data_IF_424112615141
#
_entry.id   IF_424112615141
#
_cell.length_a   1.000
_cell.length_b   1.000
_cell.length_c   1.000
_cell.angle_alpha   90.00
_cell.angle_beta   90.00
_cell.angle_gamma   90.00
#
_symmetry.space_group_name_H-M   'P 1'
#
loop_
_entity.id
_entity.type
_entity.pdbx_description
1 polymer ?
#
# COMPACT_ATOMS: atom_id res chain seq x y z
N UNK A 1 23.24 -19.51 5.35
CA UNK A 1 23.08 -17.43 6.13
C UNK A 1 21.72 -17.16 5.42
N UNK A 2 20.64 -18.04 5.30
CA UNK A 2 19.12 -17.65 4.62
C UNK A 2 18.02 -17.63 5.36
N UNK A 3 18.21 -18.57 6.30
CA UNK A 3 17.18 -19.29 6.86
C UNK A 3 16.59 -18.42 8.31
N UNK A 4 16.72 -17.03 8.03
CA UNK A 4 16.38 -16.84 9.00
C UNK A 4 15.59 -15.04 8.46
N UNK A 5 14.92 -15.03 7.00
CA UNK A 5 14.34 -13.78 6.32
C UNK A 5 12.71 -14.35 6.93
N UNK A 6 12.35 -16.10 6.75
CA UNK A 6 11.42 -16.47 6.50
C UNK A 6 10.25 -16.26 8.07
N UNK A 7 10.79 -15.92 9.05
CA UNK A 7 9.82 -15.45 10.19
C UNK A 7 9.97 -13.63 10.40
N UNK A 8 9.69 -13.07 9.55
CA UNK A 8 9.26 -11.80 9.41
C UNK A 8 8.00 -11.78 9.03
N UNK A 9 7.16 -12.80 9.72
CA UNK A 9 5.93 -12.67 9.46
C UNK A 9 5.17 -11.62 9.76
N UNK A 10 4.39 -10.89 8.62
CA UNK A 10 3.45 -9.62 9.27
C UNK A 10 2.70 -10.39 11.02
N UNK A 11 2.61 -9.29 11.76
CA UNK A 11 2.33 -9.68 12.90
C UNK A 11 0.64 -10.77 12.69
N UNK A 12 0.74 -11.53 13.58
CA UNK A 12 -0.30 -12.36 13.26
C UNK A 12 -2.04 -11.54 13.28
N UNK A 13 -1.71 -10.29 14.26
CA UNK A 13 -2.69 -9.56 13.98
C UNK A 13 -3.11 -9.21 12.74
N UNK A 14 -2.36 -9.23 11.54
CA UNK A 14 -2.48 -8.06 10.25
C UNK A 14 -3.52 -9.19 9.48
N UNK A 15 -2.94 -10.50 9.57
CA UNK A 15 -4.11 -11.49 8.63
C UNK A 15 -5.49 -11.63 9.79
N UNK A 16 -5.43 -11.86 10.82
CA UNK A 16 -6.70 -11.57 11.41
C UNK A 16 -7.48 -10.24 11.25
N UNK A 17 -7.02 -9.27 11.05
CA UNK A 17 -7.82 -7.78 10.95
C UNK A 17 -8.25 -8.08 9.68
N UNK A 18 -7.29 -8.29 8.48
CA UNK A 18 -7.91 -8.30 7.40
C UNK A 18 -8.84 -9.86 6.99
N UNK A 19 -8.85 -10.60 8.08
CA UNK A 19 -10.13 -11.47 8.11
C UNK A 19 -11.23 -11.35 8.04
N UNK A 20 -11.26 -10.08 9.26
CA UNK A 20 -12.47 -8.69 9.58
C UNK A 20 -12.58 -8.27 7.65
N UNK A 21 -12.43 -8.19 6.89
CA UNK A 21 -12.70 -8.04 5.43
C UNK A 21 -13.88 -7.04 5.33
N UNK A 22 -15.07 -7.46 5.89
CA UNK A 22 -16.56 -6.07 6.05
C UNK A 22 -16.26 -5.01 6.70
N UNK A 23 -15.09 -5.00 7.52
CA UNK A 23 -14.76 -3.33 8.14
C UNK A 23 -14.04 -3.21 7.16
N UNK A 24 -13.14 -3.48 6.91
CA UNK A 24 -12.39 -2.76 5.79
C UNK A 24 -12.86 -1.85 4.68
N UNK A 25 -14.14 -2.90 3.96
CA UNK A 25 -15.05 -2.70 3.07
C UNK A 25 -15.84 -1.24 3.49
N UNK A 26 -16.28 -1.00 4.86
CA UNK A 26 -17.15 -0.17 5.88
C UNK A 26 -16.34 1.01 5.73
N UNK A 27 -14.71 0.89 5.99
CA UNK A 27 -13.75 2.08 6.20
C UNK A 27 -13.50 2.30 4.76
N UNK A 28 -13.64 1.93 3.64
CA UNK A 28 -13.53 2.37 2.13
C UNK A 28 -14.67 2.60 1.54
N UNK A 29 -16.02 2.17 2.01
CA UNK A 29 -17.09 2.77 1.05
C UNK A 29 -17.51 4.09 1.54
N UNK A 30 -17.04 4.38 3.11
CA UNK A 30 -17.26 5.34 3.66
C UNK A 30 -16.04 6.58 3.52
N UNK A 31 -15.60 6.48 2.89
CA UNK A 31 -14.40 7.03 2.29
C UNK A 31 -13.33 7.60 3.61
N UNK A 32 -13.27 6.86 4.81
CA UNK A 32 -12.90 7.30 5.71
C UNK A 32 -11.22 7.43 5.89
N UNK A 33 -10.43 7.28 4.85
CA UNK A 33 -9.47 7.27 4.79
C UNK A 33 -9.14 7.59 3.63
N UNK A 34 -9.80 8.93 2.99
CA UNK A 34 -9.79 9.15 1.43
C UNK A 34 -9.50 8.56 0.66
N UNK A 35 -10.21 6.94 0.62
CA UNK A 35 -9.69 6.29 -0.31
C UNK A 35 -10.50 6.90 -2.19
N UNK A 36 -11.10 8.31 -2.15
CA UNK A 36 -11.60 8.65 -3.18
C UNK A 36 -10.51 9.57 -3.79
N UNK A 37 -10.19 10.34 -3.07
CA UNK A 37 -9.26 11.27 -2.92
C UNK A 37 -7.96 11.01 -3.50
N UNK A 38 -7.41 9.90 -3.16
CA UNK A 38 -6.46 8.77 -3.33
C UNK A 38 -6.48 7.92 -4.87
N UNK A 39 -7.71 7.61 -4.62
CA UNK A 39 -8.32 6.88 -5.93
C UNK A 39 -8.38 8.15 -7.22
N UNK A 40 -8.73 9.09 -7.30
CA UNK A 40 -8.53 10.35 -7.94
C UNK A 40 -7.15 10.77 -8.69
N UNK A 41 -6.21 10.68 -7.44
CA UNK A 41 -5.31 11.18 -7.58
C UNK A 41 -3.71 9.73 -8.36
N UNK A 42 -4.20 8.78 -8.29
CA UNK A 42 -3.83 7.31 -8.72
C UNK A 42 -4.30 7.23 -10.01
N UNK A 43 -5.45 7.57 -10.57
CA UNK A 43 -5.98 7.65 -11.60
C UNK A 43 -5.11 8.59 -12.61
N UNK A 44 -4.94 9.55 -12.07
CA UNK A 44 -4.00 10.34 -12.57
C UNK A 44 -2.60 9.98 -13.17
N UNK A 45 -1.86 9.52 -12.53
CA UNK A 45 -0.72 9.00 -12.46
C UNK A 45 -0.45 7.87 -13.68
N UNK A 46 -1.49 6.73 -13.46
CA UNK A 46 -1.82 6.10 -14.27
C UNK A 46 -2.07 6.66 -16.04
N UNK A 47 -3.17 7.58 -15.92
CA UNK A 47 -3.40 8.76 -17.19
C UNK A 47 -2.61 8.95 -17.90
N UNK A 48 -1.09 9.49 -16.93
CA UNK A 48 0.14 9.95 -17.70
C UNK A 48 1.17 8.86 -17.88
N UNK A 49 1.03 7.78 -18.02
CA UNK A 49 1.58 6.68 -18.87
C UNK A 49 1.52 6.45 -19.97
N UNK A 50 2.41 6.39 -20.82
CA UNK A 50 1.96 5.84 -22.46
C UNK A 50 3.28 5.10 -22.82
N UNK A 51 2.71 3.98 -23.58
CA UNK A 51 1.37 3.67 -23.91
C UNK A 51 0.76 2.46 -23.19
N UNK A 52 1.96 1.77 -23.05
CA UNK A 52 0.62 0.27 -22.81
C UNK A 52 1.49 -0.37 -21.27
N UNK A 53 1.31 -0.50 -20.36
CA UNK A 53 2.07 -0.46 -18.71
C UNK A 53 2.05 -1.69 -17.87
N UNK A 54 2.78 -2.58 -17.29
CA UNK A 54 2.66 -3.35 -16.66
C UNK A 54 2.45 -2.72 -14.92
N UNK A 55 1.71 -3.36 -14.18
CA UNK A 55 1.42 -3.32 -13.13
C UNK A 55 2.08 -4.57 -11.99
N UNK A 56 2.53 -4.22 -10.95
CA UNK A 56 2.92 -4.86 -9.42
C UNK A 56 2.42 -4.22 -8.62
N UNK A 57 1.20 -4.59 -7.37
CA UNK A 57 0.84 -4.09 -6.75
C UNK A 57 1.07 -4.66 -5.31
N UNK A 58 1.49 -4.35 -4.32
CA UNK A 58 2.82 -4.77 -3.53
C UNK A 58 1.67 -4.09 -2.16
N UNK A 59 0.44 -5.61 -1.47
CA UNK A 59 -0.17 -5.20 -0.12
C UNK A 59 -1.34 -5.18 -1.36
N UNK A 60 -1.78 -5.74 -1.82
CA UNK A 60 -2.53 -4.95 -2.98
C UNK A 60 -4.27 -5.59 -2.56
N UNK A 61 -4.85 -5.86 -1.27
CA UNK A 61 -5.81 -6.62 -1.03
C UNK A 61 -6.86 -7.09 -1.80
N UNK A 62 -8.25 -6.01 -2.34
CA UNK A 62 -8.95 -6.72 -2.91
C UNK A 62 -8.70 -6.39 -4.27
N UNK A 63 -7.42 -5.13 -4.50
CA UNK A 63 -7.50 -4.85 -5.74
C UNK A 63 -8.24 -3.42 -6.35
N UNK A 64 -9.06 -3.12 -5.37
CA UNK A 64 -10.85 -2.38 -5.93
C UNK A 64 -10.29 -1.18 -6.16
N UNK A 65 -9.21 -0.67 -5.56
CA UNK A 65 -8.80 0.63 -5.72
C UNK A 65 -7.74 0.94 -6.92
N UNK A 66 -7.01 -0.54 -6.95
CA UNK A 66 -6.07 -0.33 -8.20
C UNK A 66 -7.12 -0.08 -9.67
N UNK A 67 -7.68 -1.44 -9.31
CA UNK A 67 -8.88 -1.84 -10.73
C UNK A 67 -9.76 -0.37 -10.93
N UNK A 68 -10.14 -0.51 -9.98
CA UNK A 68 -11.16 1.25 -10.66
C UNK A 68 -10.07 2.10 -11.32
N UNK A 69 -8.58 2.96 -10.79
CA UNK A 69 -8.00 3.48 -11.23
C UNK A 69 -7.32 3.18 -12.44
N UNK A 70 -7.44 1.82 -12.89
CA UNK A 70 -6.91 1.01 -14.17
C UNK A 70 -7.61 1.65 -15.02
N UNK A 71 -8.97 1.41 -15.19
CA UNK A 71 -10.53 1.50 -15.90
C UNK A 71 -10.41 2.15 -17.37
N UNK A 72 -10.41 1.19 -18.03
CA UNK A 72 -10.27 1.62 -19.66
C UNK A 72 -8.64 2.14 -20.12
N UNK A 73 -7.91 1.77 -19.27
CA UNK A 73 -6.81 2.08 -19.17
C UNK A 73 -6.17 1.40 -20.49
N UNK A 74 -4.55 1.24 -21.14
CA UNK A 74 -4.19 0.42 -21.41
C UNK A 74 -2.96 -0.19 -20.90
N UNK A 75 -3.39 -1.52 -20.25
CA UNK A 75 -2.47 -1.92 -19.20
C UNK A 75 -2.45 -3.51 -19.56
N UNK A 76 -1.47 -3.74 -19.96
CA UNK A 76 -0.39 -5.19 -20.37
C UNK A 76 -0.78 -6.20 -19.46
N UNK A 77 -0.49 -6.18 -18.43
CA UNK A 77 -0.56 -7.36 -17.02
C UNK A 77 -1.01 -6.50 -15.79
N UNK A 78 -1.43 -6.78 -14.81
CA UNK A 78 -1.72 -6.71 -13.21
C UNK A 78 -0.99 -7.66 -12.83
N UNK A 79 -0.26 -7.85 -11.51
CA UNK A 79 -0.17 -8.70 -10.29
C UNK A 79 -0.28 -8.12 -9.11
N UNK A 80 -1.17 -8.60 -8.71
CA UNK A 80 -1.33 -8.14 -7.15
C UNK A 80 -0.60 -9.41 -6.30
N UNK A 81 -0.49 -8.92 -5.45
CA UNK A 81 0.35 -9.36 -4.14
C UNK A 81 -0.04 -9.52 -3.09
N UNK A 82 -0.62 -10.55 -2.33
CA UNK A 82 -1.43 -9.93 -0.83
C UNK A 82 -1.14 -11.30 -0.06
N UNK A 83 -0.88 -11.07 1.73
CA UNK A 83 -0.81 -12.48 2.18
C UNK A 83 -2.50 -12.75 2.86
N UNK A 84 -3.23 -12.16 2.24
CA UNK A 84 -4.82 -12.60 3.12
C UNK A 84 -5.91 -12.98 1.76
N UNK A 85 -5.39 -14.50 1.81
CA UNK A 85 -6.22 -15.23 0.51
C UNK A 85 -7.49 -15.20 0.44
N UNK A 86 -8.71 -14.55 1.51
CA UNK A 86 -9.59 -14.19 1.38
C UNK A 86 -10.10 -12.59 0.71
N UNK A 87 -9.04 -11.55 0.99
CA UNK A 87 -9.13 -10.69 -0.20
C UNK A 87 -8.38 -11.23 -1.49
N UNK A 88 -7.88 -11.70 -1.85
CA UNK A 88 -7.26 -11.84 -3.04
C UNK A 88 -8.42 -12.92 -3.90
N UNK A 89 -9.50 -13.50 -3.16
CA UNK A 89 -10.27 -13.96 -3.52
C UNK A 89 -11.67 -13.19 -3.84
N UNK A 90 -11.57 -12.01 -3.43
CA UNK A 90 -12.74 -10.78 -3.59
C UNK A 90 -12.08 -10.61 -4.55
N UNK A 91 -10.76 -9.91 -4.59
CA UNK A 91 -10.32 -9.15 -6.01
C UNK A 91 -10.66 -10.02 -7.09
N UNK A 92 -10.40 -11.74 -7.73
CA UNK A 92 -10.52 -12.15 -8.40
C UNK A 92 -12.09 -12.39 -9.12
N UNK A 93 -12.80 -12.53 -7.99
CA UNK A 93 -14.25 -12.27 -8.33
C UNK A 93 -14.45 -10.69 -8.73
N UNK A 94 -14.22 -9.61 -8.37
CA UNK A 94 -14.34 -8.20 -9.08
C UNK A 94 -13.83 -7.98 -9.83
N UNK A 95 -13.09 -8.40 -10.47
CA UNK A 95 -12.16 -8.71 -11.75
C UNK A 95 -12.67 -8.90 -12.62
N UNK A 96 -13.03 -7.85 -13.86
CA UNK A 96 -13.90 -7.48 -14.75
C UNK A 96 -13.26 -6.75 -16.05
N UNK A 97 -11.90 -6.75 -15.77
CA UNK A 97 -10.88 -5.75 -16.83
C UNK A 97 -10.43 -6.69 -18.04
N UNK A 98 -9.97 -6.34 -19.08
CA UNK A 98 -9.90 -6.47 -20.28
C UNK A 98 -8.17 -7.26 -20.82
N UNK A 99 -7.36 -6.73 -19.71
CA UNK A 99 -5.81 -7.32 -19.51
C UNK A 99 -5.88 -8.86 -18.67
N UNK A 100 -4.25 -9.06 -18.53
CA UNK A 100 -4.16 -10.22 -18.24
C UNK A 100 -3.70 -9.85 -16.37
N UNK A 101 -4.50 -10.56 -15.53
CA UNK A 101 -4.64 -10.18 -14.49
C UNK A 101 -4.18 -11.67 -13.13
N UNK A 102 -3.54 -11.30 -12.23
CA UNK A 102 -2.57 -12.47 -11.58
C UNK A 102 -2.71 -12.10 -10.14
N UNK A 103 -3.20 -12.95 -8.84
CA UNK A 103 -3.24 -12.72 -7.59
C UNK A 103 -2.26 -13.57 -7.24
N UNK A 104 -1.57 -13.48 -6.45
CA UNK A 104 -0.32 -13.75 -5.92
C UNK A 104 -0.70 -13.78 -3.81
N UNK A 105 -1.11 -14.97 -3.59
CA UNK A 105 -0.95 -15.09 -2.08
C UNK A 105 0.55 -15.28 -1.63
N UNK A 106 1.11 -14.24 -1.44
CA UNK A 106 2.81 -14.08 -0.68
C UNK A 106 2.58 -12.96 0.16
N UNK A 107 3.99 -13.01 0.76
CA UNK A 107 4.21 -11.97 1.50
C UNK A 107 5.22 -10.76 0.00
N UNK A 108 4.60 -9.82 -0.06
CA UNK A 108 5.11 -8.49 -0.80
C UNK A 108 6.83 -8.49 -0.62
N UNK A 109 7.51 -8.59 0.96
CA UNK A 109 8.88 -8.56 1.03
C UNK A 109 9.16 -9.77 0.48
N UNK A 110 9.05 -10.87 0.41
CA UNK A 110 9.75 -12.10 0.28
C UNK A 110 9.70 -12.21 -1.57
N UNK A 111 8.52 -11.79 -1.98
CA UNK A 111 7.65 -11.60 -3.44
C UNK A 111 8.79 -10.93 -4.37
N UNK A 112 9.46 -9.25 -3.98
CA UNK A 112 9.99 -8.67 -4.57
C UNK A 112 11.17 -9.23 -5.10
N UNK A 113 11.88 -10.02 -3.81
CA UNK A 113 13.55 -10.62 -4.09
C UNK A 113 12.87 -11.80 -4.80
N UNK A 114 12.21 -12.20 -5.39
CA UNK A 114 12.18 -13.79 -5.96
C UNK A 114 11.55 -13.61 -7.18
N UNK A 115 10.79 -12.55 -7.53
CA UNK A 115 10.28 -12.26 -9.04
C UNK A 115 11.73 -11.77 -9.91
N UNK A 116 11.76 -12.51 -10.94
CA UNK A 116 12.71 -12.17 -12.25
C UNK A 116 11.85 -11.12 -13.64
N UNK A 117 11.47 -10.30 -12.98
CA UNK A 117 11.06 -9.47 -13.62
C UNK A 117 10.60 -7.70 -13.43
N UNK A 118 10.84 -6.67 -14.49
CA UNK A 118 10.70 -5.70 -13.97
C UNK A 118 8.86 -5.32 -14.59
N UNK A 119 8.77 -4.20 -13.67
CA UNK A 119 7.75 -3.36 -13.89
C UNK A 119 7.77 -2.09 -14.62
N UNK A 120 6.88 -2.00 -15.46
CA UNK A 120 6.84 -0.03 -15.28
C UNK A 120 5.86 0.52 -14.67
N UNK A 121 4.92 -0.16 -13.55
CA UNK A 121 4.54 0.64 -12.20
C UNK A 121 5.01 -0.60 -11.56
N UNK A 122 4.97 -0.36 -10.07
CA UNK A 122 5.15 -1.12 -9.00
C UNK A 122 4.46 -0.29 -8.27
N UNK A 123 3.66 -0.26 -7.65
CA UNK A 123 2.89 0.46 -6.73
C UNK A 123 2.84 -0.27 -5.01
N UNK A 124 2.16 0.22 -3.86
CA UNK A 124 1.56 0.00 -2.83
C UNK A 124 0.88 1.06 -1.95
N UNK A 125 -0.23 0.48 -1.71
CA UNK A 125 -1.04 1.44 -0.80
C UNK A 125 -1.56 0.72 0.28
N UNK A 126 -1.30 1.85 1.78
CA UNK A 126 -1.84 1.32 2.99
C UNK A 126 -1.00 -0.04 3.26
N UNK A 127 0.00 -0.71 2.62
CA UNK A 127 0.68 -1.74 3.01
C UNK A 127 2.23 -1.94 3.77
N UNK A 128 2.79 -0.83 3.27
CA UNK A 128 4.54 -0.37 3.84
C UNK A 128 4.60 -0.22 5.42
N UNK A 129 3.29 0.98 6.28
CA UNK A 129 2.82 0.71 7.26
C UNK A 129 3.32 -0.54 8.38
N UNK A 130 3.26 -1.45 7.70
CA UNK A 130 2.79 -3.08 8.60
C UNK A 130 4.71 -3.42 8.72
N UNK A 131 5.59 -2.66 8.66
CA UNK A 131 6.65 -3.12 7.79
C UNK A 131 7.51 -2.46 9.14
N UNK A 132 8.76 -3.16 10.01
CA UNK A 132 9.72 -2.93 10.71
C UNK A 132 10.12 -1.49 9.53
N UNK A 133 11.00 -0.57 10.42
CA UNK A 133 11.47 0.75 9.61
C UNK A 133 13.03 0.30 9.05
N UNK A 134 13.63 -0.60 9.03
CA UNK A 134 15.01 -1.35 8.80
C UNK A 134 14.27 -2.42 7.33
N UNK A 135 13.06 -2.72 7.41
CA UNK A 135 12.99 -3.85 6.51
C UNK A 135 12.20 -2.99 5.42
N UNK A 136 11.19 -1.95 5.51
CA UNK A 136 11.23 -0.92 4.94
C UNK A 136 12.29 -0.20 3.53
N UNK A 137 13.16 0.37 4.32
CA UNK A 137 14.44 0.82 3.53
C UNK A 137 15.10 -0.19 2.94
N UNK A 138 15.55 -1.55 3.01
CA UNK A 138 15.91 -2.69 1.97
C UNK A 138 14.70 -2.91 1.13
N UNK A 139 13.35 -3.11 1.53
CA UNK A 139 12.23 -3.15 0.28
C UNK A 139 12.40 -2.50 -0.14
N UNK A 140 12.52 -0.93 0.03
CA UNK A 140 12.89 0.09 -0.96
C UNK A 140 13.40 -0.19 -1.95
N UNK A 141 14.80 -0.31 -1.88
CA UNK A 141 16.15 -0.58 -2.51
C UNK A 141 15.63 -2.13 -3.82
N UNK A 142 14.97 -3.09 -3.07
CA UNK A 142 14.86 -4.38 -3.78
C UNK A 142 13.72 -3.70 -4.97
N UNK A 143 12.41 -2.89 -4.40
CA UNK A 143 11.45 -2.04 -5.87
C UNK A 143 12.43 -1.72 -6.35
N UNK A 144 13.03 -0.76 -6.25
CA UNK A 144 13.35 -0.21 -7.01
C UNK A 144 14.78 -0.64 -8.10
N UNK A 145 14.98 -1.58 -7.63
CA UNK A 145 15.63 -2.79 -8.75
C UNK A 145 14.81 -3.64 -9.98
N UNK A 146 13.50 -3.43 -9.19
CA UNK A 146 12.42 -4.21 -10.53
C UNK A 146 11.63 -2.60 -11.38
N UNK A 147 11.92 -2.11 -11.22
CA UNK A 147 11.80 -0.94 -12.00
C UNK A 147 11.87 -1.13 -13.22
N UNK A 148 11.49 -0.82 -14.69
CA UNK A 148 11.69 -0.41 -15.92
C UNK A 148 13.06 0.53 -15.79
N UNK A 149 13.41 1.18 -17.13
CA UNK A 149 14.07 2.21 -16.98
C UNK A 149 13.19 3.65 -16.58
N UNK A 150 12.55 3.29 -17.13
CA UNK A 150 11.24 4.40 -17.55
C UNK A 150 10.22 4.40 -16.23
N UNK A 151 10.19 3.51 -15.38
CA UNK A 151 8.92 2.75 -14.72
C UNK A 151 8.91 3.97 -13.93
N UNK A 152 8.03 3.41 -12.86
CA UNK A 152 7.66 4.52 -11.45
C UNK A 152 7.07 3.57 -9.93
N UNK A 153 7.43 3.96 -8.78
CA UNK A 153 6.90 3.05 -7.56
C UNK A 153 5.78 4.67 -7.20
N UNK A 154 4.49 4.22 -7.02
CA UNK A 154 3.77 4.58 -6.62
C UNK A 154 3.23 4.10 -4.98
N UNK A 155 3.76 5.08 -4.32
CA UNK A 155 3.61 4.85 -2.67
C UNK A 155 2.69 5.61 -2.00
N UNK A 156 1.29 5.20 -1.58
CA UNK A 156 0.51 5.71 -0.92
C UNK A 156 0.40 5.03 0.82
N UNK A 157 0.48 5.99 1.48
CA UNK A 157 0.66 5.25 3.31
C UNK A 157 0.72 6.19 4.18
N UNK A 158 -0.27 5.49 5.48
CA UNK A 158 0.12 6.03 6.82
C UNK A 158 1.06 7.47 6.96
N UNK A 159 1.57 8.21 7.14
CA UNK A 159 2.51 8.91 7.85
C UNK A 159 2.53 9.12 8.78
N UNK A 160 3.43 9.83 9.68
CA UNK A 160 3.44 10.54 11.23
C UNK A 160 3.91 11.81 10.63
N UNK A 161 3.15 13.23 11.39
CA UNK A 161 2.89 14.49 10.97
C UNK A 161 4.95 14.89 11.51
N UNK A 162 5.09 15.84 11.31
CA UNK A 162 6.12 16.44 11.56
C UNK A 162 6.45 16.47 13.35
N UNK A 163 7.31 16.21 13.95
CA UNK A 163 7.16 16.73 15.48
C UNK A 163 6.27 15.66 16.10
N UNK A 164 6.00 14.75 15.79
CA UNK A 164 4.91 13.63 16.58
C UNK A 164 5.59 12.31 16.41
N UNK A 165 5.63 11.47 17.53
CA UNK A 165 6.11 10.35 18.12
C UNK A 165 4.82 9.01 17.07
N UNK A 166 5.05 7.83 16.68
CA UNK A 166 4.18 7.38 16.05
C UNK A 166 3.08 7.08 17.50
N UNK A 167 3.07 6.82 18.52
CA UNK A 167 2.09 6.80 19.59
C UNK A 167 1.62 8.14 19.67
N UNK A 168 1.89 9.58 19.46
CA UNK A 168 0.70 10.29 19.17
C UNK A 168 0.03 10.39 17.82
N UNK A 169 1.02 9.81 17.46
CA UNK A 169 0.38 9.74 15.38
C UNK A 169 -0.87 8.68 15.19
N UNK A 170 -0.56 7.65 15.98
CA UNK A 170 -1.78 6.88 16.44
C UNK A 170 -3.19 7.30 17.22
N UNK A 171 -2.63 7.95 18.46
CA UNK A 171 -3.70 8.58 18.71
C UNK A 171 -4.61 9.74 18.28
N UNK A 172 -3.86 10.78 17.43
CA UNK A 172 -4.63 11.31 16.62
C UNK A 172 -5.34 10.69 15.55
N UNK A 173 -4.75 9.49 14.66
CA UNK A 173 -5.75 8.72 14.01
C UNK A 173 -6.85 8.01 15.12
N UNK A 174 -6.60 7.65 16.04
CA UNK A 174 -8.42 7.09 16.90
C UNK A 174 -8.73 8.30 17.13
N UNK A 175 -8.21 9.74 17.35
CA UNK A 175 -9.34 10.85 17.76
C UNK A 175 -10.34 11.02 16.40
N UNK A 176 -9.94 10.58 14.95
CA UNK A 176 -10.54 11.12 13.95
C UNK A 176 -11.58 9.85 13.85
N UNK A 177 -11.17 8.37 14.22
CA UNK A 177 -11.66 7.20 14.13
C UNK A 177 -13.06 7.55 15.06
N UNK A 178 -13.46 8.17 16.50
CA UNK A 178 -14.28 8.31 16.95
C UNK A 178 -15.58 8.84 16.34
N UNK A 179 -15.31 9.63 15.14
CA UNK A 179 -16.40 10.35 14.18
C UNK A 179 -16.35 9.37 12.75
N UNK A 180 -15.93 8.02 12.77
CA UNK A 180 -16.28 7.19 11.34
C UNK A 180 -17.31 6.92 12.21
N UNK A 181 -18.62 6.71 10.70
CA UNK A 181 -19.42 5.77 10.65
C UNK A 181 -19.07 4.22 10.98
N UNK A 182 -19.15 3.64 11.65
CA UNK A 182 -18.57 2.77 12.02
C UNK A 182 -19.17 1.77 13.72
N UNK A 183 -18.87 1.07 13.57
CA UNK A 183 -19.98 0.46 15.28
C UNK A 183 -18.47 0.63 16.57
N UNK A 184 -18.98 0.35 16.96
CA UNK A 184 -17.94 0.66 18.82
C UNK A 184 -17.53 -0.18 18.80
N UNK A 185 -17.46 -1.50 18.67
CA UNK A 185 -16.53 -2.88 18.54
C UNK A 185 -15.61 -3.02 16.85
N UNK A 186 -16.13 -2.50 15.99
CA UNK A 186 -15.62 -2.09 15.16
C UNK A 186 -14.25 -0.82 15.08
N UNK A 187 -14.28 -0.11 15.82
CA UNK A 187 -13.32 1.51 16.21
C UNK A 187 -12.30 0.50 17.16
N UNK A 188 -12.98 0.09 17.92
CA UNK A 188 -12.02 -1.09 18.73
C UNK A 188 -10.75 -2.23 18.44
N UNK A 189 -11.29 -3.14 17.50
CA UNK A 189 -10.85 -3.53 16.43
C UNK A 189 -9.50 -2.64 15.94
N UNK A 190 -9.77 -2.14 15.19
CA UNK A 190 -9.13 -0.73 14.11
C UNK A 190 -8.16 -0.58 15.43
N UNK A 191 -8.57 0.25 16.32
CA UNK A 191 -7.64 1.01 17.79
C UNK A 191 -7.07 -0.71 17.97
N UNK A 192 -7.08 -1.64 18.44
CA UNK A 192 -6.13 -2.40 18.95
C UNK A 192 -4.85 -2.93 17.70
N UNK A 193 -5.43 -3.14 15.90
CA UNK A 193 -5.16 -3.26 14.99
C UNK A 193 -3.53 -2.00 14.91
N UNK A 194 -3.68 -0.79 14.97
CA UNK A 194 -3.28 0.34 14.90
C UNK A 194 -2.49 -0.22 15.92
N UNK A 195 -3.18 0.20 17.38
CA UNK A 195 -1.94 -0.42 18.42
C UNK A 195 -0.52 -1.32 18.03
N UNK A 196 -0.96 -2.53 17.57
CA UNK A 196 -0.41 -3.77 17.69
C UNK A 196 0.49 -4.04 16.24
N UNK A 197 0.13 -3.09 15.37
CA UNK A 197 0.61 -3.73 13.74
C UNK A 197 1.11 -2.64 12.66
N UNK A 198 0.86 -1.38 13.27
CA UNK A 198 1.07 0.03 12.84
C UNK A 198 2.39 0.76 12.81
N UNK A 199 3.05 0.85 12.14
CA UNK A 199 4.57 1.44 11.94
C UNK A 199 4.58 2.43 11.57
N UNK A 200 3.82 3.58 11.36
CA UNK A 200 3.70 4.78 10.26
C UNK A 200 5.46 5.19 10.36
N UNK A 201 6.01 6.15 9.44
CA UNK A 201 7.17 6.47 9.74
C UNK A 201 6.95 8.44 8.77
N UNK A 202 7.56 8.98 9.65
CA UNK A 202 7.68 10.48 9.40
C UNK A 202 8.12 10.66 7.64
N UNK A 203 8.04 11.65 7.06
CA UNK A 203 7.81 11.99 5.85
C UNK A 203 9.20 12.23 5.56
N UNK A 204 10.08 12.77 6.42
CA UNK A 204 11.43 12.87 6.70
C UNK A 204 12.22 11.15 6.41
N UNK A 205 12.04 10.58 6.94
CA UNK A 205 12.04 8.97 7.24
C UNK A 205 11.61 8.50 5.53
N UNK A 206 10.70 8.72 5.30
CA UNK A 206 10.59 8.09 4.19
C UNK A 206 11.12 8.41 2.72
N UNK A 207 11.13 9.95 2.61
CA UNK A 207 12.23 10.81 1.33
C UNK A 207 13.53 9.84 1.84
N UNK A 208 14.56 9.91 3.13
CA UNK A 208 15.93 9.82 3.11
C UNK A 208 15.77 8.32 2.56
N UNK A 209 14.89 7.13 2.70
CA UNK A 209 14.96 5.89 2.50
C UNK A 209 14.54 5.70 0.85
N UNK A 210 13.44 6.76 0.48
CA UNK A 210 13.37 6.66 -1.27
C UNK A 210 14.93 6.92 -1.77
N UNK A 211 15.60 8.60 -1.50
CA UNK A 211 16.73 8.71 -1.75
C UNK A 211 17.74 7.47 -2.02
N UNK A 212 18.12 6.67 -0.68
CA UNK A 212 18.74 5.61 -0.74
C UNK A 212 18.60 4.62 -1.36
N UNK A 213 17.47 4.08 -2.29
CA UNK A 213 16.99 3.66 -2.80
C UNK A 213 17.43 3.97 -4.39
N UNK A 214 17.83 5.10 -4.10
CA UNK A 214 17.58 6.21 -5.72
C UNK A 214 16.73 6.52 -6.49
N UNK A 215 15.48 6.81 -5.47
CA UNK A 215 14.74 7.41 -6.32
C UNK A 215 14.23 8.44 -5.89
N UNK A 216 13.97 9.52 -6.60
CA UNK A 216 13.32 10.99 -6.64
C UNK A 216 11.68 10.76 -6.41
N UNK A 217 11.29 11.85 -5.66
CA UNK A 217 9.63 11.28 -5.87
C UNK A 217 9.02 12.74 -6.26
N UNK A 218 7.69 13.13 -6.61
CA UNK A 218 6.50 13.97 -6.56
C UNK A 218 5.41 13.46 -5.72
N UNK A 219 5.07 14.40 -4.83
CA UNK A 219 4.11 14.00 -3.98
C UNK A 219 2.41 14.50 -5.26
N UNK A 220 1.73 13.49 -4.88
CA UNK A 220 0.14 13.34 -6.07
C UNK A 220 -0.73 13.56 -4.73
N UNK A 221 -0.78 13.05 -3.42
CA UNK A 221 -1.65 13.36 -2.54
C UNK A 221 -0.62 13.80 -1.43
N UNK A 222 -1.35 14.56 0.10
CA UNK A 222 -1.26 15.10 1.24
C UNK A 222 -1.72 15.21 2.05
N UNK A 223 -2.44 14.36 2.85
CA UNK A 223 -3.48 14.58 4.23
C UNK A 223 -3.06 16.00 4.66
N UNK A 224 -4.51 16.37 4.76
CA UNK A 224 -4.28 18.01 5.72
C UNK A 224 -3.52 17.70 6.88
N UNK A 225 -3.54 16.73 8.15
CA UNK A 225 -3.36 16.66 9.21
C UNK A 225 -2.11 15.95 8.57
N UNK A 226 -0.95 15.43 7.61
CA UNK A 226 0.08 15.15 7.58
C UNK A 226 -0.04 13.42 7.79
N UNK A 227 -1.62 12.78 8.37
CA UNK A 227 -1.12 11.45 8.84
C UNK A 227 -1.25 10.88 7.48
N UNK A 228 -1.33 10.81 6.03
CA UNK A 228 -1.29 10.04 4.90
C UNK A 228 -0.45 10.87 4.00
N UNK A 229 0.74 10.20 3.02
CA UNK A 229 1.03 10.64 1.61
C UNK A 229 0.82 10.33 0.76
N UNK A 230 0.95 10.65 -0.65
CA UNK A 230 1.01 9.84 -2.00
C UNK A 230 2.14 10.52 -2.58
N UNK A 231 3.48 9.63 -3.29
CA UNK A 231 4.42 9.72 -3.96
C UNK A 231 4.02 9.30 -5.34
N UNK A 232 4.94 9.49 -6.05
CA UNK A 232 5.26 9.20 -7.51
C UNK A 232 7.15 9.26 -7.36
N UNK A 233 7.53 7.95 -7.48
CA UNK A 233 8.75 7.96 -7.34
C UNK A 233 9.89 7.35 -8.55
N UNK A 234 10.49 7.88 -8.81
CA UNK A 234 11.23 7.46 -10.24
C UNK A 234 13.12 7.41 -9.72
N UNK A 235 13.86 6.47 -11.01
CA UNK A 235 15.20 6.76 -10.55
C UNK A 235 15.72 8.10 -11.48
#
# INVERSE_FOLDING_TARGET
MLDHITDVMAPPGIAAFFQGWQLYQSVVQNNCMEHREIGTALRRVFESIDPEFSVLDLGCGDSSMAIKALEGLRVSSYTGVDLTAPALDVARANFHGTYSATWMHANMVDYITTVDQQFDVIMTSFAMHHLPADIKKAWLVDIAKHLTPWGCLVLIDTCCPADMSRDETVQMYLDLIADWPVSTEDKTIIAKHMWSSDFPESEAFINDALAAAGLSHTTIYHHQHGLQLGYVCRR
#
